data_IF_793009938775
#
_entry.id   IF_793009938775
#
_cell.length_a   1.000
_cell.length_b   1.000
_cell.length_c   1.000
_cell.angle_alpha   90.00
_cell.angle_beta   90.00
_cell.angle_gamma   90.00
#
_symmetry.space_group_name_H-M   'P 1'
#
loop_
_entity.id
_entity.type
_entity.pdbx_description
1 polymer ?
#
# COMPACT_ATOMS: atom_id res chain seq x y z
N UNK A 1 5.71 11.20 2.75
CA UNK A 1 4.83 9.65 3.32
C UNK A 1 4.74 9.22 4.23
N UNK A 2 4.06 8.38 4.80
CA UNK A 2 3.36 7.81 6.23
C UNK A 2 3.53 6.41 5.92
N UNK A 3 4.52 5.34 6.90
CA UNK A 3 4.23 3.97 7.14
C UNK A 3 3.96 3.51 7.96
N UNK A 4 3.43 2.20 8.09
CA UNK A 4 2.65 1.58 8.82
C UNK A 4 2.61 0.16 8.56
N UNK A 5 3.50 -0.59 9.71
CA UNK A 5 3.56 -1.84 9.43
C UNK A 5 2.64 -2.69 10.69
N UNK A 6 2.09 -3.56 9.93
CA UNK A 6 1.44 -4.81 10.97
C UNK A 6 1.62 -6.13 10.44
N UNK A 7 3.05 -6.81 11.13
CA UNK A 7 3.63 -7.68 10.59
C UNK A 7 3.38 -8.87 11.01
N UNK A 8 2.09 -8.78 11.55
CA UNK A 8 0.98 -10.01 12.46
C UNK A 8 -0.19 -9.91 11.41
N UNK A 9 -0.61 -9.23 10.75
CA UNK A 9 -1.89 -9.18 10.08
C UNK A 9 -1.78 -9.43 8.62
N UNK A 10 -2.69 -10.39 8.12
CA UNK A 10 -2.40 -10.69 6.59
C UNK A 10 -4.06 -9.82 6.02
N UNK A 11 -3.96 -8.94 5.62
CA UNK A 11 -5.53 -8.13 5.84
C UNK A 11 -5.40 -8.30 3.51
N UNK A 12 -6.92 -7.90 3.32
CA UNK A 12 -7.07 -7.92 2.12
C UNK A 12 -7.90 -6.68 1.92
N UNK A 13 -8.03 -5.45 3.10
CA UNK A 13 -7.96 -4.04 2.94
C UNK A 13 -8.25 -3.69 3.85
N UNK A 14 -7.37 -2.24 3.88
CA UNK A 14 -7.14 -1.48 5.17
C UNK A 14 -7.62 0.23 4.75
N UNK A 15 -7.84 0.79 5.49
CA UNK A 15 -8.96 2.48 5.55
C UNK A 15 -8.52 3.27 6.89
N UNK A 16 -7.70 4.15 6.69
CA UNK A 16 -7.11 5.35 8.10
C UNK A 16 -8.70 5.61 8.06
N UNK A 17 -9.01 6.00 9.64
CA UNK A 17 -10.00 6.83 10.23
C UNK A 17 -9.77 7.93 9.53
N UNK A 18 -10.58 8.86 8.77
CA UNK A 18 -10.86 10.31 8.30
C UNK A 18 -11.55 11.00 9.72
N UNK A 19 -10.74 12.47 10.11
CA UNK A 19 -11.36 13.30 10.88
C UNK A 19 -10.88 14.35 10.15
N UNK A 20 -11.83 15.57 9.95
CA UNK A 20 -12.09 16.88 8.82
C UNK A 20 -10.44 17.27 8.29
N UNK A 21 -10.20 17.78 7.05
CA UNK A 21 -8.78 18.36 6.65
C UNK A 21 -8.33 17.94 5.50
N UNK A 22 -7.31 18.72 5.65
CA UNK A 22 -6.53 18.45 3.54
C UNK A 22 -5.35 17.44 3.86
N UNK A 23 -5.42 16.15 3.44
CA UNK A 23 -4.99 14.77 3.97
C UNK A 23 -4.02 14.84 2.52
N UNK A 24 -3.39 15.41 2.38
CA UNK A 24 -2.25 15.64 0.86
C UNK A 24 -0.95 14.59 1.05
N UNK A 25 -0.68 13.90 2.37
CA UNK A 25 0.41 13.19 1.92
C UNK A 25 -0.14 11.71 2.13
N UNK A 26 0.66 11.05 0.93
CA UNK A 26 0.26 9.50 0.93
C UNK A 26 0.98 8.88 2.39
N UNK A 27 -0.10 7.60 2.60
CA UNK A 27 0.04 6.99 3.80
C UNK A 27 -0.09 5.58 2.74
N UNK A 28 1.08 4.32 3.27
CA UNK A 28 1.21 3.16 3.12
C UNK A 28 1.02 2.26 4.53
N UNK A 29 0.35 0.88 3.93
CA UNK A 29 0.14 0.05 4.77
C UNK A 29 0.70 -1.24 4.37
N UNK A 30 1.74 -1.82 5.03
CA UNK A 30 2.46 -3.59 5.20
C UNK A 30 2.06 -4.23 5.88
N UNK A 31 1.63 -5.28 5.32
CA UNK A 31 0.95 -6.58 6.26
C UNK A 31 1.91 -7.67 6.47
N UNK A 32 1.37 -8.62 7.03
CA UNK A 32 2.33 -10.29 7.29
C UNK A 32 2.14 -10.56 6.27
N UNK A 33 3.35 -10.86 5.93
CA UNK A 33 4.30 -11.29 4.55
C UNK A 33 3.56 -13.31 4.88
N UNK A 34 2.80 -13.82 3.64
CA UNK A 34 2.55 -15.18 3.92
C UNK A 34 3.15 -16.06 2.25
N UNK A 35 3.35 -17.23 2.31
CA UNK A 35 3.69 -18.08 1.59
C UNK A 35 2.70 -18.35 0.86
N UNK A 36 2.36 -18.05 -0.25
CA UNK A 36 0.74 -19.39 -1.10
C UNK A 36 1.40 -19.74 -2.93
N UNK A 37 1.77 -20.77 -2.85
CA UNK A 37 2.10 -21.62 -4.04
C UNK A 37 3.59 -21.44 -4.45
N UNK A 38 4.40 -21.31 -4.16
CA UNK A 38 5.53 -20.74 -3.95
C UNK A 38 5.81 -19.73 -4.28
N UNK A 39 5.36 -18.78 -3.71
CA UNK A 39 5.43 -16.77 -4.05
C UNK A 39 5.18 -16.54 -2.51
N UNK A 40 5.99 -14.98 -2.39
CA UNK A 40 5.67 -14.54 -1.39
C UNK A 40 4.59 -13.10 -1.16
N UNK A 41 3.33 -13.49 -0.96
CA UNK A 41 2.25 -12.37 -0.78
C UNK A 41 2.46 -11.56 0.11
N UNK A 42 2.42 -10.15 0.19
CA UNK A 42 2.95 -9.23 0.75
C UNK A 42 1.48 -8.30 0.64
N UNK A 43 0.92 -8.49 1.44
CA UNK A 43 -0.52 -7.33 1.76
C UNK A 43 0.27 -5.74 1.91
N UNK A 44 -0.37 -4.79 0.92
CA UNK A 44 -0.30 -3.69 0.50
C UNK A 44 -0.83 -2.29 0.70
N UNK A 45 -0.86 -1.45 1.40
CA UNK A 45 -1.98 -0.59 0.78
C UNK A 45 -1.28 1.11 0.65
N UNK A 46 -2.14 1.90 -0.04
CA UNK A 46 -1.82 2.98 -0.58
C UNK A 46 -3.22 3.97 -0.71
N UNK A 47 -2.95 4.73 0.08
CA UNK A 47 -3.87 6.04 0.47
C UNK A 47 -3.26 7.11 0.16
N UNK A 48 -4.37 7.90 -0.94
CA UNK A 48 -3.69 9.25 -1.28
C UNK A 48 -5.09 9.97 -1.46
N UNK A 49 -4.30 11.40 -1.81
CA UNK A 49 -5.51 12.37 -1.95
C UNK A 49 -5.65 12.77 -3.22
N UNK A 50 -6.83 12.52 -3.82
CA UNK A 50 -7.59 12.45 -4.62
C UNK A 50 -7.69 13.54 -5.76
N UNK A 51 -7.39 14.97 -4.70
CA UNK A 51 -7.27 16.08 -5.66
C UNK A 51 -5.94 16.01 -5.97
N UNK A 52 -5.18 15.62 -5.69
CA UNK A 52 -3.38 15.29 -6.01
C UNK A 52 -3.13 14.00 -7.21
N UNK A 53 -3.56 13.21 -6.51
CA UNK A 53 -3.75 11.74 -7.53
C UNK A 53 -4.89 10.41 -8.10
N UNK A 54 -4.68 10.64 -9.32
CA UNK A 54 -5.76 9.77 -9.92
C UNK A 54 -5.28 8.08 -10.26
N UNK A 55 -6.44 7.50 -10.26
CA UNK A 55 -5.92 6.08 -10.28
C UNK A 55 -4.58 5.45 -11.28
N UNK A 56 -4.42 6.39 -12.75
CA UNK A 56 -3.28 6.26 -13.29
C UNK A 56 -1.93 6.02 -12.70
N UNK A 57 -1.61 7.05 -11.74
CA UNK A 57 -0.30 7.65 -10.81
C UNK A 57 -0.36 6.36 -9.87
N UNK A 58 -1.42 5.53 -9.03
CA UNK A 58 -1.26 4.67 -8.35
C UNK A 58 -0.73 3.08 -8.23
N UNK A 59 -1.80 3.12 -10.08
CA UNK A 59 -1.41 1.60 -10.96
C UNK A 59 0.20 1.53 -11.12
N UNK A 60 0.71 2.83 -11.98
CA UNK A 60 2.30 2.59 -12.42
C UNK A 60 2.94 2.80 -10.88
N UNK A 61 2.69 3.33 -9.42
CA UNK A 61 3.64 3.02 -8.69
C UNK A 61 4.00 1.71 -7.73
N UNK A 62 2.47 1.15 -8.17
CA UNK A 62 2.07 -0.39 -7.28
C UNK A 62 3.09 -1.45 -8.44
N UNK A 63 2.84 -0.98 -9.85
CA UNK A 63 3.77 -1.85 -11.01
C UNK A 63 5.51 -1.76 -10.77
N UNK A 64 5.91 -0.36 -10.28
CA UNK A 64 7.20 -0.28 -10.34
C UNK A 64 7.43 -0.67 -8.80
N UNK A 65 6.88 -0.93 -8.02
CA UNK A 65 6.96 -1.27 -6.64
C UNK A 65 7.03 -2.69 -6.70
N UNK A 66 6.29 -3.12 -7.72
CA UNK A 66 5.90 -4.66 -7.50
C UNK A 66 8.22 -5.38 -8.63
N UNK A 67 7.80 -4.54 -9.06
CA UNK A 67 9.20 -4.74 -10.45
C UNK A 67 10.41 -4.54 -9.53
N UNK A 68 10.27 -3.55 -8.81
CA UNK A 68 11.79 -3.44 -7.46
C UNK A 68 11.78 -4.64 -6.96
N UNK A 69 10.97 -5.10 -6.31
CA UNK A 69 10.77 -6.36 -4.98
C UNK A 69 11.23 -7.60 -6.12
N UNK A 70 10.29 -7.86 -7.57
CA UNK A 70 11.18 -8.85 -8.02
C UNK A 70 12.90 -8.95 -8.68
N UNK A 71 13.55 -7.66 -8.27
CA UNK A 71 15.05 -7.53 -8.53
C UNK A 71 15.97 -7.71 -7.18
N UNK A 72 14.87 -7.92 -6.02
CA UNK A 72 15.67 -8.27 -4.87
C UNK A 72 16.04 -9.79 -4.82
#
# INVERSE_FOLDING_TARGET
MYGTTLPWLSFTGFKHPRKGGNHSIPKIVLGKITSQAGRYILPFQLEVDHALMDGIHMSEYLALAQENLNRL
#
